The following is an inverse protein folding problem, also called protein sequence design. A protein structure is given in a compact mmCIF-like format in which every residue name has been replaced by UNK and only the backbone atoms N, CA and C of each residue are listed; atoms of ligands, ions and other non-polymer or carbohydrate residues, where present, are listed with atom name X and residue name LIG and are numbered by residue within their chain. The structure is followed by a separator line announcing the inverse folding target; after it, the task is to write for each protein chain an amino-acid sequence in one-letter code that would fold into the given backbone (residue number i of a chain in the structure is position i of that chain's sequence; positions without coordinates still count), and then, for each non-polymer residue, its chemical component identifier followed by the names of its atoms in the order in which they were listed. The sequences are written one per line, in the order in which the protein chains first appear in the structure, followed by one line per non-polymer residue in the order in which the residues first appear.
data_IF_913825242317
#
_entry.id   IF_913825242317
#
_cell.length_a   1.000
_cell.length_b   1.000
_cell.length_c   1.000
_cell.angle_alpha   90.00
_cell.angle_beta   90.00
_cell.angle_gamma   90.00
#
_symmetry.space_group_name_H-M   'P 1'
#
loop_
_entity.id
_entity.type
_entity.pdbx_description
1 polymer ?
#
# COMPACT_ATOMS: atom_id res chain seq x y z
N UNK A 1 -6.31 -12.20 -1.07
CA UNK A 1 -6.52 -12.47 -2.28
C UNK A 1 -6.79 -11.05 -3.32
N UNK A 2 -5.11 -10.60 -4.11
CA UNK A 2 -5.81 -9.74 -4.69
C UNK A 2 -7.04 -9.49 -5.88
N UNK A 3 -7.98 -8.37 -5.77
CA UNK A 3 -8.94 -9.05 -6.75
C UNK A 3 -8.14 -8.38 -8.14
N UNK A 4 -8.20 -9.49 -9.02
CA UNK A 4 -6.92 -9.45 -10.00
C UNK A 4 -8.05 -8.35 -11.11
N UNK A 5 -7.92 -7.37 -11.44
CA UNK A 5 -8.13 -6.15 -11.73
C UNK A 5 -8.56 -6.48 -13.61
N UNK A 6 -7.69 -7.29 -13.99
CA UNK A 6 -7.36 -7.83 -15.01
C UNK A 6 -8.81 -8.45 -15.46
N UNK A 7 -9.06 -9.48 -14.71
CA UNK A 7 -10.10 -10.88 -14.33
C UNK A 7 -11.27 -10.10 -14.88
N UNK A 8 -11.60 -8.50 -13.34
CA UNK A 8 -12.81 -7.82 -13.81
C UNK A 8 -12.93 -7.10 -15.03
N UNK A 9 -12.05 -6.31 -15.39
CA UNK A 9 -11.98 -6.21 -17.30
C UNK A 9 -12.53 -6.82 -18.18
N UNK A 10 -11.98 -7.87 -17.78
CA UNK A 10 -11.92 -9.02 -18.92
C UNK A 10 -13.91 -9.36 -18.60
N UNK A 11 -14.12 -9.69 -17.22
CA UNK A 11 -15.81 -10.24 -17.06
C UNK A 11 -16.60 -9.41 -17.74
N UNK A 12 -15.88 -7.75 -17.23
CA UNK A 12 -16.97 -6.80 -17.93
C UNK A 12 -17.18 -6.82 -19.40
N UNK A 13 -15.99 -6.70 -20.23
CA UNK A 13 -15.72 -6.40 -21.47
C UNK A 13 -16.55 -8.22 -22.06
N UNK A 14 -16.82 -9.02 -21.39
CA UNK A 14 -17.63 -10.01 -21.80
C UNK A 14 -19.08 -10.20 -21.21
N UNK A 15 -19.17 -9.10 -21.03
CA UNK A 15 -21.14 -8.78 -20.53
C UNK A 15 -21.70 -8.14 -21.81
N UNK A 16 -20.44 -7.94 -22.86
CA UNK A 16 -21.14 -7.77 -24.17
C UNK A 16 -21.22 -8.69 -25.02
N UNK A 17 -21.04 -10.21 -24.97
CA UNK A 17 -21.08 -11.21 -26.21
C UNK A 17 -22.64 -11.62 -26.06
N UNK A 18 -23.16 -12.40 -27.05
CA UNK A 18 -24.28 -12.73 -27.13
C UNK A 18 -24.73 -13.91 -26.35
N UNK A 19 -24.00 -14.52 -25.37
CA UNK A 19 -23.84 -15.45 -24.72
C UNK A 19 -24.19 -15.91 -23.24
N UNK A 20 -24.50 -14.36 -22.57
CA UNK A 20 -25.18 -14.28 -21.07
C UNK A 20 -26.22 -15.09 -20.62
N UNK A 21 -25.78 -15.81 -19.52
CA UNK A 21 -27.23 -16.59 -19.17
C UNK A 21 -27.54 -15.67 -17.60
N UNK A 22 -29.04 -15.83 -17.35
CA UNK A 22 -29.02 -15.37 -16.38
C UNK A 22 -28.92 -16.13 -15.13
N UNK A 23 -28.47 -17.42 -14.94
CA UNK A 23 -27.46 -18.27 -14.24
C UNK A 23 -26.27 -17.55 -13.68
N UNK A 24 -25.53 -17.54 -14.75
CA UNK A 24 -24.19 -16.93 -14.76
C UNK A 24 -24.09 -15.70 -14.10
N UNK A 25 -25.00 -14.47 -13.83
CA UNK A 25 -25.14 -13.53 -13.25
C UNK A 25 -25.75 -13.85 -12.37
N UNK A 26 -26.42 -14.77 -11.34
CA UNK A 26 -26.87 -14.66 -10.62
C UNK A 26 -25.68 -15.49 -9.51
N UNK A 27 -24.98 -16.39 -10.53
CA UNK A 27 -23.58 -17.16 -9.58
C UNK A 27 -22.54 -15.98 -9.27
N UNK A 28 -22.42 -15.21 -10.51
CA UNK A 28 -21.49 -13.70 -10.06
C UNK A 28 -22.06 -13.09 -9.04
N UNK A 29 -23.20 -12.52 -8.91
CA UNK A 29 -23.72 -11.55 -7.67
C UNK A 29 -23.55 -12.51 -6.78
N UNK A 30 -24.07 -13.67 -5.99
CA UNK A 30 -24.05 -14.63 -5.40
C UNK A 30 -22.07 -14.68 -4.69
N UNK A 31 -21.32 -14.73 -5.85
CA UNK A 31 -20.09 -15.04 -5.42
C UNK A 31 -19.71 -13.41 -5.01
N UNK A 32 -20.05 -12.31 -5.18
CA UNK A 32 -20.18 -11.18 -4.95
C UNK A 32 -20.37 -10.51 -3.29
N UNK A 33 -21.53 -11.19 -3.35
CA UNK A 33 -22.17 -11.01 -1.66
C UNK A 33 -21.46 -11.56 -0.79
N UNK A 34 -21.01 -13.03 -0.95
CA UNK A 34 -20.01 -14.06 -0.05
C UNK A 34 -18.69 -13.22 -0.19
N UNK A 35 -17.93 -12.75 -0.84
CA UNK A 35 -17.34 -11.89 -0.83
C UNK A 35 -16.98 -10.49 0.19
N UNK A 36 -18.00 -9.86 -0.17
CA UNK A 36 -18.83 -8.92 0.38
C UNK A 36 -19.00 -9.17 1.85
N UNK A 37 -19.77 -10.03 2.79
CA UNK A 37 -19.97 -10.70 3.87
C UNK A 37 -18.32 -11.10 4.52
N UNK A 38 -17.71 -12.10 3.43
CA UNK A 38 -16.48 -12.13 4.11
C UNK A 38 -15.69 -10.91 4.66
N UNK A 39 -15.45 -9.99 3.82
CA UNK A 39 -14.50 -8.87 4.31
C UNK A 39 -15.47 -8.45 5.80
N UNK A 40 -16.86 -8.22 5.95
CA UNK A 40 -17.71 -7.20 6.62
C UNK A 40 -17.12 -8.37 7.66
N UNK A 41 -17.06 -9.86 8.17
CA UNK A 41 -16.35 -10.84 8.94
C UNK A 41 -14.95 -10.23 9.48
N UNK A 42 -14.26 -9.78 8.13
CA UNK A 42 -12.62 -9.16 8.53
C UNK A 42 -12.98 -8.25 9.47
N UNK A 43 -13.60 -7.05 8.97
CA UNK A 43 -13.88 -5.97 9.78
C UNK A 43 -14.20 -6.09 10.92
N UNK A 44 -14.80 -7.35 11.84
CA UNK A 44 -15.30 -7.44 13.32
C UNK A 44 -14.39 -8.07 13.58
N UNK A 45 -13.29 -8.80 13.13
CA UNK A 45 -12.45 -9.85 14.04
C UNK A 45 -10.93 -8.68 13.99
N UNK A 46 -10.79 -7.98 12.63
CA UNK A 46 -9.98 -6.62 13.16
C UNK A 46 -10.48 -5.76 14.14
N UNK A 47 -11.83 -5.26 14.45
CA UNK A 47 -12.41 -4.65 15.61
C UNK A 47 -11.91 -5.05 17.05
N UNK A 48 -12.31 -6.51 16.98
CA UNK A 48 -11.98 -7.53 18.51
C UNK A 48 -10.34 -7.29 18.56
N UNK A 49 -9.54 -7.18 17.85
CA UNK A 49 -8.22 -7.88 17.63
C UNK A 49 -7.66 -6.45 17.66
N UNK A 50 -8.28 -5.21 17.29
CA UNK A 50 -7.59 -3.76 18.13
C UNK A 50 -8.05 -3.35 19.60
N UNK A 51 -9.06 -3.51 19.67
CA UNK A 51 -9.67 -3.90 20.95
C UNK A 51 -9.15 -4.31 21.66
N UNK A 52 -8.45 -6.06 21.48
CA UNK A 52 -7.69 -6.61 22.45
C UNK A 52 -5.96 -5.66 22.85
N UNK A 53 -5.62 -5.63 21.88
CA UNK A 53 -4.33 -4.92 21.91
C UNK A 53 -3.95 -3.46 22.39
N UNK A 54 -5.40 -2.29 22.24
CA UNK A 54 -5.53 -1.44 23.41
C UNK A 54 -5.46 -1.65 24.58
N UNK A 55 -6.44 -2.58 24.97
CA UNK A 55 -7.00 -3.05 26.63
C UNK A 55 -5.43 -4.08 27.44
N UNK A 56 -5.14 -4.47 25.92
CA UNK A 56 -3.56 -5.51 26.59
C UNK A 56 -2.45 -4.13 27.31
N UNK A 57 -1.93 -4.82 28.11
CA UNK A 57 -0.22 -3.90 28.94
C UNK A 57 0.72 -4.80 27.94
N UNK A 58 0.10 -5.28 26.68
CA UNK A 58 1.39 -6.32 25.78
C UNK A 58 1.71 -5.29 25.00
N UNK A 59 0.98 -3.87 24.85
CA UNK A 59 1.40 -3.15 23.71
C UNK A 59 2.41 -2.29 24.50
N UNK A 60 2.32 -2.09 26.05
CA UNK A 60 3.33 -1.35 26.53
C UNK A 60 4.69 -2.07 26.88
N UNK A 61 4.38 -3.73 27.12
CA UNK A 61 5.72 -4.32 27.27
C UNK A 61 6.47 -4.93 26.11
N UNK A 62 5.82 -4.65 24.53
CA UNK A 62 6.18 -4.32 23.65
C UNK A 62 7.70 -3.23 22.87
N UNK A 63 8.44 -3.47 22.56
CA UNK A 63 9.67 -2.16 22.27
C UNK A 63 8.70 -2.13 21.26
N UNK A 64 9.71 -0.56 20.69
CA UNK A 64 8.94 0.66 19.85
C UNK A 64 9.39 -0.72 17.97
N UNK A 65 9.95 -1.33 18.00
CA UNK A 65 9.91 -1.78 16.63
C UNK A 65 9.09 -2.48 16.51
N UNK A 66 8.29 -3.59 17.39
CA UNK A 66 7.42 -4.33 17.93
C UNK A 66 6.07 -3.59 17.52
N UNK A 67 5.76 -3.13 17.91
CA UNK A 67 4.80 -1.72 17.63
C UNK A 67 4.43 -1.60 16.88
N UNK A 68 5.43 -1.20 16.00
CA UNK A 68 5.39 -0.53 14.51
C UNK A 68 4.78 -1.79 13.59
N UNK A 69 5.97 -2.66 13.46
CA UNK A 69 5.50 -3.83 13.07
C UNK A 69 3.84 -4.31 13.05
N UNK A 70 3.32 -4.18 14.33
CA UNK A 70 2.23 -5.11 14.52
C UNK A 70 1.26 -3.37 13.68
N UNK A 71 1.62 -2.94 13.91
CA UNK A 71 0.15 -1.92 13.60
C UNK A 71 0.21 -1.37 12.34
N UNK A 72 1.52 -1.53 11.69
CA UNK A 72 1.41 -1.79 10.43
C UNK A 72 0.89 -2.82 9.34
N UNK A 73 1.01 -3.97 9.69
CA UNK A 73 0.12 -4.80 10.20
C UNK A 73 -1.24 -4.83 9.71
N UNK A 74 -1.50 -4.50 10.88
CA UNK A 74 -3.16 -3.82 11.38
C UNK A 74 -3.51 -2.68 10.07
N UNK A 75 -2.78 -2.02 9.81
CA UNK A 75 -3.14 -1.09 8.91
C UNK A 75 -3.50 -1.72 7.81
N UNK A 76 -2.18 -2.25 6.99
CA UNK A 76 -2.16 -3.33 6.08
C UNK A 76 -3.51 -4.08 5.91
N UNK A 77 -3.83 -4.30 6.21
CA UNK A 77 -5.09 -5.31 6.67
C UNK A 77 -6.33 -4.48 6.74
N UNK A 78 -6.14 -3.61 7.43
CA UNK A 78 -7.94 -2.44 6.95
C UNK A 78 -7.84 -1.90 5.74
N UNK A 79 -6.44 -1.22 5.28
CA UNK A 79 -6.51 -0.64 3.88
C UNK A 79 -6.94 -1.79 2.97
N UNK A 80 -6.43 -2.92 2.51
CA UNK A 80 -6.77 -4.05 1.84
C UNK A 80 -8.45 -3.97 1.81
N UNK A 81 -8.78 -4.42 3.13
CA UNK A 81 -10.08 -5.07 3.24
C UNK A 81 -11.07 -3.69 3.06
N UNK A 82 -10.65 -2.17 3.29
CA UNK A 82 -12.01 -1.37 2.78
C UNK A 82 -11.47 -1.34 1.61
N UNK A 83 -10.49 -1.27 0.35
CA UNK A 83 -10.82 -1.46 -0.77
C UNK A 83 -11.35 -2.72 -1.59
N UNK A 84 -11.16 -3.65 -1.09
CA UNK A 84 -11.53 -5.33 -1.35
C UNK A 84 -13.32 -5.06 -1.23
N UNK A 85 -13.77 -4.42 -0.26
CA UNK A 85 -14.93 -4.29 0.12
C UNK A 85 -16.01 -3.83 -1.11
N UNK A 86 -15.23 -2.53 -1.13
CA UNK A 86 -15.70 -1.29 -2.04
C UNK A 86 -15.67 -1.78 -3.22
N UNK A 87 -14.68 -2.37 -4.24
CA UNK A 87 -14.64 -3.52 -5.11
C UNK A 87 -15.74 -4.07 -5.21
N UNK A 88 -15.60 -5.20 -4.50
CA UNK A 88 -17.23 -6.09 -4.49
C UNK A 88 -18.23 -5.50 -4.58
N UNK A 89 -18.06 -4.35 -3.71
CA UNK A 89 -19.55 -3.64 -3.64
C UNK A 89 -19.61 -3.17 -4.76
N UNK A 90 -19.18 -2.40 -5.71
CA UNK A 90 -19.08 -2.07 -6.87
C UNK A 90 -19.78 -2.76 -8.13
N UNK A 91 -19.05 -4.10 -8.07
CA UNK A 91 -19.34 -5.23 -8.66
C UNK A 91 -20.30 -5.44 -8.57
N UNK A 92 -21.01 -5.88 -7.17
CA UNK A 92 -22.42 -6.43 -7.14
C UNK A 92 -23.56 -5.55 -7.15
N UNK A 93 -23.20 -3.96 -7.22
CA UNK A 93 -24.72 -3.04 -7.55
C UNK A 93 -24.28 -3.18 -9.13
N UNK A 94 -23.40 -2.49 -10.00
CA UNK A 94 -23.03 -2.51 -11.60
C UNK A 94 -23.86 -4.32 -11.93
N UNK A 95 -24.12 -5.16 -11.54
CA UNK A 95 -24.33 -6.41 -11.91
C UNK A 95 -26.15 -6.49 -11.48
N UNK A 96 -26.41 -5.95 -10.49
CA UNK A 96 -27.73 -6.38 -10.09
C UNK A 96 -28.50 -5.25 -10.65
N UNK A 97 -27.89 -4.24 -11.21
CA UNK A 97 -28.50 -3.22 -12.07
C UNK A 97 -28.52 -3.22 -13.32
N UNK A 98 -27.29 -4.37 -14.44
CA UNK A 98 -27.37 -4.73 -15.47
C UNK A 98 -28.28 -6.09 -15.28
N UNK A 99 -28.66 -7.16 -14.23
CA UNK A 99 -29.68 -8.12 -14.35
C UNK A 99 -30.82 -7.47 -14.68
N UNK A 100 -31.38 -5.99 -13.61
CA UNK A 100 -32.78 -5.30 -13.59
C UNK A 100 -32.65 -5.17 -15.29
N UNK A 101 -32.00 -4.24 -16.13
CA UNK A 101 -31.65 -3.52 -17.37
C UNK A 101 -32.04 -5.31 -18.17
N UNK A 102 -31.21 -6.07 -18.15
CA UNK A 102 -32.18 -7.43 -19.05
C UNK A 102 -33.24 -8.19 -18.86
N UNK A 103 -33.88 -7.57 -17.45
CA UNK A 103 -35.20 -8.73 -17.41
C UNK A 103 -36.36 -7.00 -17.77
N UNK A 104 -35.70 -6.04 -17.86
CA UNK A 104 -37.09 -4.39 -17.96
C UNK A 104 -37.28 -4.58 -19.82
N UNK A 105 -35.91 -5.33 -20.46
CA UNK A 105 -35.39 -5.57 -21.95
C UNK A 105 -36.85 -6.36 -22.16
N UNK A 106 -36.84 -7.31 -21.16
CA UNK A 106 -37.30 -9.07 -21.59
C UNK A 106 -36.57 -9.92 -22.40
N UNK A 107 -34.87 -9.72 -21.77
CA UNK A 107 -34.26 -10.54 -22.16
C UNK A 107 -34.19 -11.65 -21.15
N UNK A 108 -34.31 -11.61 -20.22
CA UNK A 108 -34.73 -12.41 -19.35
C UNK A 108 -35.77 -12.35 -18.64
N UNK A 109 -36.60 -13.41 -17.91
CA UNK A 109 -38.00 -13.74 -17.81
C UNK A 109 -37.54 -13.19 -16.17
N UNK A 110 -38.92 -11.57 -15.69
CA UNK A 110 -38.73 -11.52 -14.76
C UNK A 110 -38.78 -12.08 -13.36
N UNK A 111 -39.83 -13.29 -13.46
CA UNK A 111 -39.95 -14.34 -12.88
C UNK A 111 -38.40 -14.95 -12.01
N UNK A 112 -37.76 -15.55 -12.76
CA UNK A 112 -36.22 -16.35 -12.61
C UNK A 112 -35.17 -15.19 -11.36
N UNK A 113 -35.96 -13.90 -11.76
CA UNK A 113 -34.88 -12.89 -10.68
C UNK A 113 -36.12 -12.45 -9.55
N UNK A 114 -37.41 -12.71 -9.47
CA UNK A 114 -37.71 -12.73 -8.27
C UNK A 114 -37.77 -14.15 -7.63
N UNK A 115 -37.51 -15.36 -8.30
CA UNK A 115 -37.18 -16.15 -7.79
C UNK A 115 -35.66 -15.88 -7.14
N UNK A 116 -34.63 -15.60 -7.88
CA UNK A 116 -33.33 -14.76 -7.09
C UNK A 116 -33.11 -14.62 -5.74
N UNK A 117 -34.03 -13.76 -5.93
CA UNK A 117 -34.23 -12.25 -4.91
C UNK A 117 -35.33 -13.12 -3.93
N UNK A 118 -36.20 -13.72 -3.76
CA UNK A 118 -36.94 -15.09 -3.11
C UNK A 118 -36.40 -16.09 -2.19
N UNK A 119 -35.47 -16.70 -3.23
CA UNK A 119 -35.11 -18.35 -2.67
C UNK A 119 -34.09 -18.35 -2.32
N UNK A 120 -33.41 -17.33 -1.50
CA UNK A 120 -32.51 -16.58 -0.61
C UNK A 120 -30.85 -17.49 -1.06
N UNK A 121 -30.27 -16.13 -1.15
CA UNK A 121 -28.35 -16.64 -1.02
C UNK A 121 -27.89 -16.69 0.52
N UNK A 122 -27.23 -17.32 0.73
CA UNK A 122 -27.06 -17.28 2.46
C UNK A 122 -27.19 -16.20 3.06
N UNK A 123 -27.01 -14.63 2.00
CA UNK A 123 -27.07 -13.87 2.54
C UNK A 123 -28.21 -12.59 2.07
N UNK A 124 -28.74 -11.81 2.54
CA UNK A 124 -30.01 -10.88 1.85
C UNK A 124 -29.47 -10.46 0.43
N UNK A 125 -29.94 -10.49 -0.72
CA UNK A 125 -29.90 -10.08 -1.88
C UNK A 125 -30.17 -8.96 -2.34
N UNK A 126 -30.86 -8.29 -1.65
CA UNK A 126 -31.44 -6.78 -1.86
C UNK A 126 -30.56 -6.02 -1.18
N UNK A 127 -29.82 -4.71 -2.36
CA UNK A 127 -28.90 -4.01 -2.27
C UNK A 127 -29.50 -3.19 -0.95
N UNK A 128 -30.65 -2.50 -1.05
CA UNK A 128 -31.09 -2.25 -0.31
C UNK A 128 -30.95 -2.04 1.62
N UNK A 129 -30.96 -3.08 1.34
CA UNK A 129 -30.61 -3.60 3.24
C UNK A 129 -28.79 -4.28 3.38
N UNK A 130 -28.25 -4.45 1.88
CA UNK A 130 -26.47 -4.20 1.97
C UNK A 130 -26.07 -3.18 2.50
N UNK A 131 -26.36 -2.09 1.56
CA UNK A 131 -25.49 -0.62 1.51
C UNK A 131 -25.63 -0.24 2.81
N UNK A 132 -26.66 -0.44 3.71
CA UNK A 132 -26.11 0.40 5.08
C UNK A 132 -25.38 -0.75 5.81
N UNK A 133 -25.24 -2.24 5.63
CA UNK A 133 -24.34 -2.56 6.52
C UNK A 133 -22.43 -2.55 6.15
N UNK A 134 -22.80 -2.82 4.85
CA UNK A 134 -21.29 -1.99 4.05
C UNK A 134 -20.92 -0.87 4.29
N UNK A 135 -21.80 0.42 4.19
CA UNK A 135 -21.87 1.90 4.91
C UNK A 135 -21.12 2.19 6.32
N UNK A 136 -21.61 1.05 7.05
CA UNK A 136 -21.03 0.90 8.70
C UNK A 136 -19.92 0.25 8.55
N UNK A 137 -19.52 -0.77 8.01
CA UNK A 137 -18.42 -1.54 7.91
C UNK A 137 -16.83 -0.70 7.39
N UNK A 138 -17.67 -0.18 6.52
CA UNK A 138 -16.44 0.90 5.81
C UNK A 138 -16.19 1.62 6.84
N UNK A 139 -17.10 2.20 7.60
CA UNK A 139 -16.93 3.53 8.01
C UNK A 139 -15.99 3.37 9.62
N UNK A 140 -16.56 1.84 10.20
CA UNK A 140 -15.44 1.52 11.09
C UNK A 140 -13.74 1.31 10.68
N UNK A 141 -14.02 0.17 9.38
CA UNK A 141 -12.75 0.54 8.65
C UNK A 141 -11.54 2.04 8.58
N UNK A 142 -12.25 2.89 8.40
CA UNK A 142 -11.66 4.66 7.99
C UNK A 142 -11.57 4.98 9.68
N UNK A 143 -11.90 4.49 10.66
CA UNK A 143 -11.67 4.95 12.31
C UNK A 143 -10.88 4.08 12.67
N UNK A 144 -10.58 2.81 12.22
CA UNK A 144 -9.26 2.47 12.33
C UNK A 144 -8.60 2.92 11.96
N UNK A 145 -8.16 2.65 10.51
CA UNK A 145 -7.29 3.33 10.05
C UNK A 145 -6.70 4.89 10.39
N UNK A 146 -7.74 5.35 10.64
CA UNK A 146 -7.12 6.69 11.29
C UNK A 146 -6.38 6.51 13.09
N UNK A 147 -6.86 5.54 13.23
CA UNK A 147 -6.90 5.44 14.96
C UNK A 147 -5.15 4.86 14.47
N UNK A 148 -5.04 3.91 14.19
CA UNK A 148 -3.69 3.12 13.98
C UNK A 148 -2.82 4.03 13.21
N UNK A 149 -3.09 5.00 12.36
CA UNK A 149 -2.19 6.07 11.76
C UNK A 149 -1.65 6.85 13.18
N UNK A 150 -2.19 7.14 13.81
CA UNK A 150 -2.45 7.76 15.21
C UNK A 150 -1.12 7.10 15.98
N UNK A 151 -1.36 6.36 16.45
CA UNK A 151 -0.73 5.11 17.03
C UNK A 151 0.42 4.71 16.71
N UNK A 152 0.54 4.37 15.55
CA UNK A 152 2.05 4.51 14.39
C UNK A 152 2.65 5.33 14.43
N UNK A 153 2.59 6.80 14.52
CA UNK A 153 3.39 7.92 14.45
C UNK A 153 3.72 8.07 15.81
N UNK A 154 3.13 7.55 17.01
CA UNK A 154 3.50 7.62 18.57
C UNK A 154 4.62 6.26 19.10
N UNK A 155 3.92 5.43 17.85
CA UNK A 155 5.75 4.28 17.65
C UNK A 155 6.29 4.48 17.16
N UNK A 156 6.65 4.72 15.74
CA UNK A 156 8.06 5.58 15.63
C UNK A 156 8.37 7.03 16.34
N UNK A 157 7.84 7.40 16.50
CA UNK A 157 8.65 8.82 17.65
C UNK A 157 9.34 7.89 18.74
N UNK A 158 8.68 6.91 19.21
CA UNK A 158 9.04 6.02 20.56
C UNK A 158 11.00 5.23 19.83
N UNK A 159 10.69 4.62 18.56
CA UNK A 159 11.85 3.97 18.08
C UNK A 159 12.79 5.12 17.52
N UNK A 160 12.46 6.36 16.77
CA UNK A 160 13.85 7.50 16.94
C UNK A 160 14.20 7.47 18.07
N UNK A 161 13.77 7.49 19.29
CA UNK A 161 14.17 7.70 20.75
C UNK A 161 15.23 6.76 20.79
N UNK A 162 14.27 5.69 20.89
CA UNK A 162 15.44 4.33 21.28
C UNK A 162 16.88 4.54 20.71
N UNK A 163 16.39 4.62 19.27
CA UNK A 163 17.52 4.55 17.96
C UNK A 163 18.83 5.86 18.65
N UNK A 164 18.35 7.12 19.15
CA UNK A 164 19.41 8.29 19.54
C UNK A 164 19.82 7.77 21.01
N UNK A 165 19.17 6.99 21.86
CA UNK A 165 20.19 6.41 23.12
C UNK A 165 20.83 5.36 22.92
N UNK A 166 20.43 4.80 21.72
CA UNK A 166 21.64 3.72 21.65
C UNK A 166 22.62 4.32 20.74
N UNK A 167 22.75 5.23 19.54
CA UNK A 167 23.87 5.67 19.15
C UNK A 167 24.61 6.53 20.32
N UNK A 168 24.23 7.34 21.10
CA UNK A 168 24.83 7.75 22.49
C UNK A 168 25.08 6.75 23.38
N UNK A 169 25.10 5.60 23.70
CA UNK A 169 25.27 4.54 24.38
C UNK A 169 26.79 4.03 23.27
N UNK A 170 26.38 3.79 22.59
CA UNK A 170 27.81 3.01 21.56
C UNK A 170 28.88 4.10 21.63
N UNK A 171 28.83 5.35 21.21
CA UNK A 171 29.67 6.41 20.74
C UNK A 171 30.55 6.39 22.93
N UNK A 172 29.66 6.37 23.74
CA UNK A 172 30.03 6.60 24.89
C UNK A 172 31.11 5.86 25.10
N UNK A 173 30.62 3.72 24.74
CA UNK A 173 31.36 3.03 25.39
C UNK A 173 33.13 3.14 24.24
N UNK A 174 32.51 3.39 22.54
CA UNK A 174 33.85 3.85 22.21
C UNK A 174 34.73 4.50 23.45
N UNK A 175 34.40 5.21 23.55
CA UNK A 175 35.19 7.00 23.95
C UNK A 175 35.89 5.70 25.23
N UNK A 176 35.10 5.35 26.04
CA UNK A 176 35.52 4.72 27.48
C UNK A 176 36.39 3.98 27.15
N UNK A 177 36.28 2.81 25.96
CA UNK A 177 37.45 1.86 25.54
C UNK A 177 38.78 2.17 24.84
N UNK A 178 38.13 3.79 24.22
CA UNK A 178 39.41 3.89 23.72
C UNK A 178 40.44 4.65 24.74
N UNK A 179 39.98 5.13 26.07
CA UNK A 179 40.46 5.69 26.99
C UNK A 179 41.49 4.35 27.50
N UNK A 180 40.53 3.62 27.93
CA UNK A 180 41.57 2.59 28.58
C UNK A 180 42.66 2.08 27.81
N UNK A 181 42.59 1.85 26.56
CA UNK A 181 43.67 1.59 25.61
C UNK A 181 44.73 2.29 25.81
N UNK A 182 44.24 4.03 25.94
CA UNK A 182 45.46 4.72 26.15
C UNK A 182 46.44 4.48 27.68
N UNK A 183 45.84 4.32 28.24
CA UNK A 183 46.09 3.92 30.27
C UNK A 183 46.78 3.25 30.02
N UNK A 184 47.11 2.10 29.44
CA UNK A 184 47.80 0.41 29.52
C UNK A 184 49.04 1.09 28.87
N UNK A 185 48.76 1.83 27.50
CA UNK A 185 50.22 2.16 26.63
C UNK A 185 50.59 3.62 27.61
N UNK A 186 50.76 3.36 29.04
CA UNK A 186 51.57 4.12 29.82
C UNK A 186 52.22 3.85 30.82
N UNK A 187 52.54 2.22 30.66
CA UNK A 187 53.69 1.76 31.29
C UNK A 187 54.45 1.69 30.90
N UNK A 188 55.79 1.92 31.78
CA UNK A 188 57.12 2.27 31.19
C UNK A 188 57.37 2.12 29.94
N UNK A 189 58.30 2.78 29.31
CA UNK A 189 59.36 2.85 28.07
C UNK A 189 60.08 1.62 28.25
N UNK A 190 59.50 0.55 27.72
CA UNK A 190 60.28 -0.57 27.55
C UNK A 190 61.84 -0.68 27.27
N UNK A 191 62.31 -0.84 28.08
CA UNK A 191 64.17 -1.11 27.55
C UNK A 191 64.35 -1.84 25.98
N UNK A 192 64.77 -1.49 25.70
CA UNK A 192 65.31 -2.24 23.70
C UNK A 192 65.65 -3.67 23.70
N UNK A 193 66.02 -4.05 25.55
CA UNK A 193 66.31 -5.39 25.95
C UNK A 193 64.57 -5.78 26.10
N UNK A 194 64.04 -5.39 26.86
CA UNK A 194 62.43 -6.01 27.30
C UNK A 194 61.74 -6.06 25.72
N UNK A 195 61.94 -4.99 24.89
CA UNK A 195 61.60 -5.52 23.70
C UNK A 195 61.80 -6.04 22.99
N UNK A 196 62.95 -6.68 22.79
CA UNK A 196 63.58 -7.64 22.08
C UNK A 196 63.11 -9.24 22.54
N UNK A 197 63.00 -8.78 23.84
CA UNK A 197 62.06 -10.68 24.98
C UNK A 197 61.14 -11.03 24.73
N UNK A 198 60.15 -9.63 24.54
CA UNK A 198 59.20 -9.67 24.17
C UNK A 198 58.75 -10.19 22.71
N UNK A 199 59.40 -9.40 21.78
CA UNK A 199 58.93 -10.03 20.19
C UNK A 199 59.38 -11.68 20.03
N UNK A 200 60.02 -11.83 20.66
CA UNK A 200 61.12 -13.53 20.87
C UNK A 200 60.00 -14.41 21.33
N UNK A 201 59.29 -13.88 22.63
CA UNK A 201 58.14 -14.92 22.83
C UNK A 201 56.75 -14.79 21.78
N UNK A 202 56.59 -13.27 21.44
CA UNK A 202 55.64 -13.52 20.17
C UNK A 202 55.71 -14.13 19.19
N UNK A 203 56.62 -13.94 18.54
CA UNK A 203 57.07 -14.98 17.61
C UNK A 203 57.15 -16.49 17.68
N UNK A 204 57.58 -16.69 19.16
CA UNK A 204 57.34 -18.23 19.12
C UNK A 204 56.25 -18.74 20.30
N UNK A 205 54.83 -17.77 20.01
CA UNK A 205 53.51 -18.02 20.56
C UNK A 205 52.78 -18.38 18.94
N UNK A 206 53.00 -17.29 17.83
CA UNK A 206 52.76 -17.25 16.27
C UNK A 206 52.82 -18.36 15.59
N UNK A 207 53.62 -19.20 15.88
CA UNK A 207 54.48 -20.43 14.97
C UNK A 207 53.68 -22.09 15.57
N UNK A 208 53.00 -21.35 16.90
CA UNK A 208 52.14 -22.43 17.58
C UNK A 208 50.93 -22.26 16.81
N UNK A 209 50.22 -21.45 16.66
CA UNK A 209 48.86 -20.56 16.62
C UNK A 209 48.33 -21.27 14.95
N UNK A 210 49.38 -21.04 14.33
CA UNK A 210 48.95 -21.21 12.62
C UNK A 210 48.38 -22.48 12.15
N UNK A 211 48.25 -23.44 13.27
CA UNK A 211 47.90 -24.89 12.94
C UNK A 211 46.35 -24.98 13.42
N UNK A 212 45.22 -23.91 12.87
CA UNK A 212 43.87 -23.95 12.89
C UNK A 212 43.25 -22.93 13.05
N UNK A 213 43.23 -22.38 11.58
CA UNK A 213 41.46 -21.75 11.29
C UNK A 213 41.35 -21.48 9.86
N UNK A 214 41.26 -22.70 9.16
CA UNK A 214 40.37 -22.61 7.41
C UNK A 214 39.35 -23.31 7.85
N UNK A 215 38.24 -22.35 7.73
CA UNK A 215 36.66 -22.02 7.61
C UNK A 215 35.78 -20.68 8.40
N UNK A 216 34.98 -20.13 7.50
CA UNK A 216 33.93 -19.96 7.68
C UNK A 216 34.06 -18.32 7.96
N UNK A 217 33.92 -17.35 7.03
CA UNK A 217 33.32 -15.98 7.03
C UNK A 217 33.22 -15.37 5.47
N UNK A 218 31.26 -16.02 5.56
CA UNK A 218 30.98 -15.30 4.65
C UNK A 218 29.90 -14.40 5.52
N UNK A 219 29.86 -13.07 5.47
CA UNK A 219 28.36 -12.64 5.96
C UNK A 219 28.22 -11.39 5.27
N UNK A 220 27.46 -11.39 5.01
CA UNK A 220 26.59 -10.68 3.79
C UNK A 220 26.04 -9.56 4.43
N UNK A 221 26.68 -8.52 3.91
CA UNK A 221 26.42 -7.00 3.96
C UNK A 221 25.42 -6.58 3.34
N UNK A 222 23.98 -6.81 3.34
CA UNK A 222 22.78 -6.35 2.59
C UNK A 222 22.06 -5.18 3.39
N UNK A 223 21.77 -4.24 2.47
CA UNK A 223 20.95 -3.03 3.18
C UNK A 223 19.67 -3.14 3.31
N UNK A 224 18.82 -2.99 4.36
CA UNK A 224 17.40 -4.21 4.67
C UNK A 224 16.45 -2.94 3.34
N UNK A 225 15.58 -3.85 2.38
CA UNK A 225 15.58 -3.10 1.13
C UNK A 225 14.13 -2.91 1.26
N UNK A 226 13.25 -2.81 2.69
CA UNK A 226 12.15 -2.45 3.53
C UNK A 226 11.92 -0.85 3.06
N UNK A 227 12.88 -0.26 2.97
CA UNK A 227 12.63 1.59 2.76
C UNK A 227 12.20 1.73 1.43
N UNK A 228 12.42 1.08 0.43
CA UNK A 228 11.93 1.43 -1.12
C UNK A 228 10.94 0.86 -1.48
N UNK A 229 10.21 -0.38 -0.42
CA UNK A 229 8.86 -1.07 -0.67
C UNK A 229 8.10 0.37 0.08
N UNK A 230 8.13 0.77 1.09
CA UNK A 230 7.30 1.69 1.54
C UNK A 230 7.32 2.99 0.79
N UNK A 231 8.38 3.71 -0.58
CA UNK A 231 8.16 4.45 -0.83
C UNK A 231 7.42 3.91 -1.95
N UNK A 232 6.80 3.11 -2.87
CA UNK A 232 6.69 2.80 -4.07
C UNK A 232 4.48 2.74 -3.57
N UNK A 233 4.63 1.91 -2.13
CA UNK A 233 3.20 2.18 -1.38
C UNK A 233 2.58 3.43 -1.18
N UNK A 234 3.54 4.01 -1.20
CA UNK A 234 3.07 5.61 -0.61
C UNK A 234 2.74 6.37 -2.28
N UNK A 235 3.28 5.99 -3.07
CA UNK A 235 3.30 6.38 -4.64
C UNK A 235 1.96 6.42 -4.99
N UNK A 236 1.99 4.69 -5.35
CA UNK A 236 0.88 4.35 -5.54
C UNK A 236 -0.99 4.73 -5.42
N UNK A 237 -0.99 4.94 -3.79
CA UNK A 237 -1.93 5.96 -3.13
C UNK A 237 -2.28 7.13 -3.90
N UNK A 238 -1.02 8.25 -4.12
CA UNK A 238 -1.32 9.09 -4.82
C UNK A 238 -1.80 9.15 -6.14
N UNK A 239 -1.20 8.40 -7.24
CA UNK A 239 -2.18 8.22 -8.05
C UNK A 239 -3.37 7.60 -8.22
N UNK A 240 -3.57 7.09 -7.54
CA UNK A 240 -5.51 7.09 -7.40
C UNK A 240 -6.39 8.24 -7.33
N UNK A 241 -5.35 8.66 -6.31
CA UNK A 241 -6.32 10.15 -5.92
C UNK A 241 -6.24 11.17 -6.82
N UNK A 242 -5.50 11.32 -7.67
CA UNK A 242 -5.42 12.39 -9.06
C UNK A 242 -6.42 12.14 -9.71
N UNK A 243 -6.74 10.28 -9.99
CA UNK A 243 -7.41 10.13 -10.81
C UNK A 243 -8.75 10.18 -10.62
N UNK A 244 -9.48 9.99 -9.50
CA UNK A 244 -10.51 10.61 -9.40
C UNK A 244 -11.03 12.01 -9.26
N UNK A 245 -10.57 12.33 -8.64
CA UNK A 245 -10.63 14.48 -8.86
C UNK A 245 -10.88 14.67 -10.18
N UNK A 246 -10.41 13.92 -11.80
CA UNK A 246 -10.12 14.31 -12.69
C UNK A 246 -11.66 13.89 -13.30
N UNK A 247 -12.33 13.14 -12.90
CA UNK A 247 -13.79 12.93 -14.13
C UNK A 247 -15.10 13.99 -13.83
N UNK A 248 -14.83 14.78 -12.98
CA UNK A 248 -15.87 15.15 -11.87
C UNK A 248 -16.12 17.30 -12.58
N UNK A 249 -15.14 17.63 -13.49
CA UNK A 249 -15.21 18.85 -13.90
C UNK A 249 -14.01 19.02 -15.47
N UNK A 250 -14.41 19.98 -16.27
CA UNK A 250 -14.30 20.28 -17.68
C UNK A 250 -12.38 20.29 -17.46
N UNK A 251 -12.05 19.55 -18.81
CA UNK A 251 -10.59 19.92 -18.87
C UNK A 251 -10.08 21.38 -19.38
N UNK A 252 -9.22 21.73 -19.09
CA UNK A 252 -8.22 22.93 -19.40
C UNK A 252 -7.36 22.77 -18.17
N UNK A 253 -7.15 22.34 -17.39
CA UNK A 253 -5.83 22.88 -16.17
C UNK A 253 -4.80 21.57 -15.73
N UNK A 254 -4.49 20.54 -17.11
CA UNK A 254 -3.56 19.34 -16.08
C UNK A 254 -2.60 20.28 -16.36
N UNK A 255 -1.70 21.17 -17.68
CA UNK A 255 -0.58 21.24 -17.38
C UNK A 255 0.57 21.92 -16.78
N UNK A 256 -0.35 22.24 -15.39
CA UNK A 256 0.57 23.44 -14.68
C UNK A 256 0.84 22.92 -13.34
N UNK A 257 -0.24 22.48 -13.11
CA UNK A 257 0.49 21.32 -11.61
C UNK A 257 0.89 20.44 -11.19
N UNK A 258 2.01 19.41 -12.98
CA UNK A 258 2.55 18.64 -13.07
C UNK A 258 4.19 19.79 -12.56
N UNK A 259 4.38 20.86 -13.35
CA UNK A 259 5.58 21.57 -13.56
C UNK A 259 5.85 22.01 -12.24
N UNK A 260 5.00 22.72 -10.83
CA UNK A 260 5.37 23.48 -9.77
C UNK A 260 5.45 22.16 -8.95
N UNK A 261 4.82 21.32 -8.83
CA UNK A 261 5.35 19.68 -7.94
C UNK A 261 6.44 19.47 -7.92
N UNK A 262 7.13 19.32 -9.20
CA UNK A 262 8.56 18.86 -9.57
C UNK A 262 9.51 20.25 -9.10
N UNK A 263 9.66 21.29 -9.17
CA UNK A 263 10.29 22.45 -8.65
C UNK A 263 10.62 22.63 -6.93
N UNK A 264 9.46 22.29 -5.90
CA UNK A 264 9.39 22.62 -4.91
C UNK A 264 10.76 21.00 -4.06
N UNK A 265 10.81 20.35 -4.72
CA UNK A 265 11.85 19.60 -3.84
C UNK A 265 12.88 18.42 -4.87
N UNK A 266 14.11 20.17 -5.08
CA UNK A 266 15.49 19.60 -5.36
C UNK A 266 16.35 20.37 -5.18
N UNK A 267 16.79 20.52 -3.90
CA UNK A 267 18.19 21.43 -4.02
C UNK A 267 19.72 20.24 -4.22
N UNK A 268 20.43 20.77 -4.93
CA UNK A 268 21.35 20.33 -5.21
C UNK A 268 21.76 18.59 -5.85
N UNK A 269 21.32 18.55 -7.11
CA UNK A 269 22.24 17.54 -7.97
C UNK A 269 22.24 18.11 -9.55
N UNK A 270 23.43 17.73 -10.10
CA UNK A 270 23.98 18.17 -11.07
C UNK A 270 23.30 17.82 -12.41
N UNK A 271 22.94 18.46 -13.19
CA UNK A 271 22.38 18.62 -14.73
C UNK A 271 23.03 17.19 -15.25
N UNK A 272 21.72 16.21 -15.76
CA UNK A 272 22.13 15.33 -17.22
C UNK A 272 21.53 16.01 -18.08
N UNK A 273 21.77 16.22 -19.10
CA UNK A 273 20.91 16.57 -20.74
C UNK A 273 20.39 15.62 -21.12
N UNK A 274 18.82 15.35 -21.46
CA UNK A 274 18.54 14.89 -22.37
C UNK A 274 17.85 16.25 -23.51
N UNK A 275 18.09 16.25 -24.61
CA UNK A 275 17.65 16.63 -25.76
C UNK A 275 16.16 16.46 -26.15
N UNK A 276 15.16 17.51 -26.38
CA UNK A 276 14.09 17.48 -26.88
C UNK A 276 14.04 16.80 -28.39
N UNK A 277 13.21 15.83 -28.77
CA UNK A 277 12.57 15.87 -30.27
C UNK A 277 10.76 15.71 -30.62
N UNK A 278 9.86 16.44 -29.29
CA UNK A 278 8.56 16.31 -29.71
C UNK A 278 8.07 16.86 -30.95
N UNK A 279 7.51 16.33 -32.51
CA UNK A 279 7.31 16.89 -33.32
C UNK A 279 5.75 16.80 -33.40
N UNK A 280 5.13 17.78 -33.36
CA UNK A 280 3.45 18.27 -33.58
C UNK A 280 2.44 17.72 -34.80
N UNK A 281 2.04 16.47 -34.45
CA UNK A 281 1.48 16.73 -35.89
C UNK A 281 -0.24 17.28 -35.28
N UNK A 282 -0.43 18.17 -35.70
CA UNK A 282 -1.65 19.32 -35.72
C UNK A 282 -2.84 18.66 -37.23
N UNK A 283 -3.91 17.77 -36.34
CA UNK A 283 -5.19 17.47 -37.13
C UNK A 283 -6.14 18.34 -37.28
N UNK A 284 -6.31 19.23 -38.41
CA UNK A 284 -7.31 20.16 -39.01
C UNK A 284 -8.55 20.10 -38.67
N UNK A 285 -9.00 20.24 -37.73
CA UNK A 285 -10.86 20.34 -37.44
C UNK A 285 -11.57 21.67 -38.44
N UNK A 286 -11.60 21.66 -39.91
CA UNK A 286 -12.14 22.49 -40.05
C UNK A 286 -13.53 22.80 -40.13
N UNK A 287 -13.97 24.05 -39.71
CA UNK A 287 -15.60 24.40 -39.60
C UNK A 287 -16.39 24.80 -40.69
N UNK A 288 -16.89 24.68 -41.24
CA UNK A 288 -17.78 25.22 -42.47
C UNK A 288 -19.18 25.64 -41.94
N UNK A 289 -18.90 26.87 -42.68
CA UNK A 289 -19.69 28.13 -42.17
C UNK A 289 -21.28 27.95 -43.13
N UNK A 290 -22.35 28.81 -42.25
CA UNK A 290 -23.52 28.98 -42.88
C UNK A 290 -23.82 29.42 -43.89
N UNK A 291 -24.49 28.80 -44.36
CA UNK A 291 -25.64 29.73 -44.58
C UNK A 291 -26.75 29.19 -45.80
N UNK A 292 -28.24 28.94 -45.56
CA UNK A 292 -29.25 29.49 -46.63
C UNK A 292 -30.97 29.50 -45.80
N UNK A 293 -31.01 30.96 -46.09
CA UNK A 293 -32.38 31.18 -45.36
C UNK A 293 -33.54 30.67 -46.57
N UNK A 294 -34.57 29.87 -46.42
CA UNK A 294 -35.97 29.39 -46.94
C UNK A 294 -36.82 29.99 -46.41
N UNK A 295 -37.66 30.74 -46.56
CA UNK A 295 -38.91 31.33 -45.69
C UNK A 295 -39.74 30.26 -46.70
N UNK A 296 -40.78 29.08 -46.70
CA UNK A 296 -41.67 28.97 -47.21
C UNK A 296 -43.20 29.08 -46.33
N UNK A 297 -44.31 30.51 -46.55
CA UNK A 297 -45.73 30.69 -46.16
C UNK A 297 -46.50 29.71 -46.83
N UNK A 298 -47.50 29.56 -46.24
CA UNK A 298 -48.96 29.51 -46.94
C UNK A 298 -49.12 27.61 -47.12
N UNK A 299 -50.39 27.12 -46.45
CA UNK A 299 -51.45 27.61 -46.17
C UNK A 299 -52.32 26.97 -44.90
#
# INVERSE_FOLDING_TARGET
MSMNYLSEMSFLSNLHLDSISADLIEKDLANSLREIHGHIKVTKTLGVSLQHNSDEKVTQEARAGEQVLLINRFLRTASITKEAMWGWTQRFLALDSFYQKMVDSGYFPARKREEWLEDGTEYDTHAQDLIPILHESMRKLDQYVEALEKELAIAENRLLKERYWHADMVVAIEKASGEEKRSETKSEALTDDEYLDRLIQENRAEEEEMEYTDSASQNFNDEPCWIIFLRYILCSVCYSWISYTVIGQGGLCVHLCISDFWHFHEPKAKSFYWNERAETCCLDVGRSTTNETVCILGK
#
